data_IF_218369959066
#
_entry.id   IF_218369959066
#
_cell.length_a   1.000
_cell.length_b   1.000
_cell.length_c   1.000
_cell.angle_alpha   90.00
_cell.angle_beta   90.00
_cell.angle_gamma   90.00
#
_symmetry.space_group_name_H-M   'P 1'
#
loop_
_entity.id
_entity.type
_entity.pdbx_description
1 polymer ?
#
# COMPACT_ATOMS: atom_id res chain seq x y z
N UNK A 1 1.52 -6.84 -14.39
CA UNK A 1 2.56 -6.12 -13.73
C UNK A 1 2.75 -5.27 -13.74
N UNK A 2 2.75 -4.58 -12.76
CA UNK A 2 2.36 -3.01 -12.39
C UNK A 2 2.82 -1.93 -13.02
N UNK A 3 1.95 -1.33 -14.41
CA UNK A 3 2.26 -0.25 -14.43
C UNK A 3 2.04 0.92 -13.93
N UNK A 4 3.25 1.83 -13.85
CA UNK A 4 4.06 3.07 -13.53
C UNK A 4 3.79 2.94 -11.76
N UNK A 5 5.32 2.00 -11.52
CA UNK A 5 5.82 1.91 -10.53
C UNK A 5 6.61 2.70 -9.90
N UNK A 6 7.26 3.91 -10.14
CA UNK A 6 7.79 5.23 -10.06
C UNK A 6 7.39 5.97 -8.95
N UNK A 7 6.26 6.28 -9.42
CA UNK A 7 5.33 7.24 -8.15
C UNK A 7 5.23 6.47 -6.96
N UNK A 8 5.02 5.33 -6.86
CA UNK A 8 5.12 4.43 -5.99
C UNK A 8 6.35 4.42 -5.11
N UNK A 9 7.74 3.94 -5.98
CA UNK A 9 8.53 3.98 -5.36
C UNK A 9 9.10 5.16 -5.11
N UNK A 10 8.71 6.49 -5.30
CA UNK A 10 8.91 7.42 -4.49
C UNK A 10 8.74 8.10 -3.18
N UNK A 11 7.13 7.44 -3.76
CA UNK A 11 6.43 7.54 -1.61
C UNK A 11 6.93 6.25 -0.76
N UNK A 12 7.36 5.69 -1.18
CA UNK A 12 8.01 4.57 -0.50
C UNK A 12 9.68 4.82 0.22
N UNK A 13 10.46 5.79 -1.01
CA UNK A 13 11.67 6.33 -0.40
C UNK A 13 11.21 7.18 0.76
N UNK A 14 9.94 8.19 0.71
CA UNK A 14 9.50 9.29 1.83
C UNK A 14 9.40 8.65 3.14
N UNK A 15 8.79 7.26 3.09
CA UNK A 15 8.11 6.65 4.55
C UNK A 15 9.24 6.19 4.75
N UNK A 16 10.00 5.75 4.07
CA UNK A 16 11.40 5.16 4.49
C UNK A 16 12.01 6.17 5.11
N UNK A 17 12.34 7.60 4.78
CA UNK A 17 12.58 8.37 5.17
C UNK A 17 12.28 8.56 6.72
N UNK A 18 10.72 8.92 6.79
CA UNK A 18 9.70 8.82 8.04
C UNK A 18 10.21 8.37 9.03
N UNK A 19 10.30 6.67 8.59
CA UNK A 19 10.57 5.40 9.47
C UNK A 19 11.94 5.78 9.90
N UNK A 20 13.12 6.06 9.42
CA UNK A 20 14.82 6.39 9.54
C UNK A 20 14.10 8.27 10.84
N UNK A 21 13.48 9.09 10.35
CA UNK A 21 13.16 10.04 11.43
C UNK A 21 12.93 9.13 12.76
N UNK A 22 11.91 8.53 12.84
CA UNK A 22 11.21 7.47 14.25
C UNK A 22 12.24 7.29 14.88
N UNK A 23 13.30 6.69 14.34
CA UNK A 23 14.46 6.19 14.86
C UNK A 23 15.22 6.91 15.22
N UNK A 24 15.67 7.92 14.77
CA UNK A 24 16.13 8.96 15.43
C UNK A 24 15.70 9.25 16.58
N UNK A 25 14.58 9.71 16.70
CA UNK A 25 13.53 10.57 18.01
C UNK A 25 13.29 9.43 19.04
N UNK A 26 13.52 8.40 18.90
CA UNK A 26 13.40 7.13 19.85
C UNK A 26 14.98 7.47 20.53
N UNK A 27 16.03 7.00 19.60
CA UNK A 27 17.48 7.76 19.87
C UNK A 27 18.07 8.77 20.51
N UNK A 28 16.78 9.66 20.13
CA UNK A 28 17.42 11.40 21.25
C UNK A 28 16.02 11.23 22.35
N UNK A 29 15.62 10.47 22.84
CA UNK A 29 14.70 10.17 23.74
C UNK A 29 13.82 11.34 23.99
N UNK A 30 12.91 11.28 22.40
CA UNK A 30 12.38 12.49 22.09
C UNK A 30 10.75 12.17 23.04
N UNK A 31 9.84 13.20 23.22
CA UNK A 31 8.37 12.77 23.77
C UNK A 31 7.75 11.65 23.13
N UNK A 32 6.86 11.11 23.49
CA UNK A 32 6.33 9.92 23.41
C UNK A 32 5.27 9.93 22.54
N UNK A 33 4.51 11.29 22.78
CA UNK A 33 3.24 11.40 22.02
C UNK A 33 3.87 11.94 20.74
N UNK A 34 4.87 12.57 19.89
CA UNK A 34 5.58 13.13 18.68
C UNK A 34 6.00 12.13 18.13
N UNK A 35 6.58 10.96 18.84
CA UNK A 35 6.99 9.52 17.90
C UNK A 35 5.53 8.74 18.05
N UNK A 36 4.68 8.62 18.90
CA UNK A 36 3.10 8.31 17.89
C UNK A 36 2.77 9.14 17.00
N UNK A 37 2.64 9.93 16.92
CA UNK A 37 2.21 11.38 15.68
C UNK A 37 3.06 10.43 14.53
N UNK A 38 4.28 10.50 14.56
CA UNK A 38 5.17 10.46 13.47
C UNK A 38 5.06 8.69 12.90
N UNK A 39 4.43 7.91 13.95
CA UNK A 39 4.58 6.31 13.37
C UNK A 39 2.55 6.34 12.52
N UNK A 40 1.67 7.23 13.40
CA UNK A 40 0.49 7.51 12.47
C UNK A 40 0.46 8.22 11.41
N UNK A 41 1.50 8.96 11.07
CA UNK A 41 1.77 9.79 9.79
C UNK A 41 2.32 8.40 8.55
N UNK A 42 2.85 7.44 9.60
CA UNK A 42 3.84 6.32 8.53
C UNK A 42 2.70 5.48 7.91
N UNK A 43 1.95 4.78 8.93
CA UNK A 43 0.76 4.55 8.67
C UNK A 43 -0.46 4.77 7.60
N UNK A 44 -0.70 5.93 7.73
CA UNK A 44 -1.51 6.87 6.92
C UNK A 44 -1.19 7.08 5.08
N UNK A 45 0.32 6.87 5.45
CA UNK A 45 1.20 7.27 4.11
C UNK A 45 1.49 5.80 3.57
N UNK A 46 2.00 4.62 3.97
CA UNK A 46 1.34 3.56 3.74
C UNK A 46 0.22 2.68 3.66
N UNK A 47 -1.38 3.29 4.09
CA UNK A 47 -2.55 3.35 3.85
C UNK A 47 -2.94 3.91 2.11
N UNK A 48 -2.00 5.23 1.88
CA UNK A 48 -2.04 5.71 0.62
C UNK A 48 -1.31 4.53 -0.68
N UNK A 49 -0.50 4.04 -0.49
CA UNK A 49 0.49 3.32 -1.26
C UNK A 49 -0.32 1.82 -1.56
N UNK A 50 -0.50 1.55 -0.50
CA UNK A 50 -1.72 0.47 -0.51
C UNK A 50 -3.03 0.32 -1.70
N UNK A 51 -3.50 1.50 -1.42
CA UNK A 51 -4.50 1.52 -1.92
C UNK A 51 -4.43 2.00 -3.46
N UNK A 52 -3.66 2.70 -3.55
CA UNK A 52 -2.84 2.55 -5.20
C UNK A 52 -2.57 1.84 -5.55
N UNK A 53 -1.71 0.68 -5.53
CA UNK A 53 -1.60 -1.05 -5.70
C UNK A 53 -2.35 -1.45 -5.86
N UNK A 54 -3.65 -1.39 -4.84
CA UNK A 54 -4.92 -1.52 -5.33
C UNK A 54 -5.58 -1.19 -6.44
N UNK A 55 -6.35 -0.07 -7.04
CA UNK A 55 -6.75 0.18 -7.49
C UNK A 55 -5.88 0.64 -9.47
N UNK A 56 -4.49 -0.02 -9.35
CA UNK A 56 -3.92 -0.26 -10.24
C UNK A 56 -3.63 -1.97 -10.70
N UNK A 57 -4.00 -2.30 -9.75
CA UNK A 57 -4.26 -3.82 -9.91
C UNK A 57 -5.95 -4.77 -10.23
N UNK A 58 -6.65 -3.71 -9.67
CA UNK A 58 -7.63 -3.60 -10.53
C UNK A 58 -8.24 -2.78 -12.06
N UNK A 59 -7.54 -1.93 -11.86
CA UNK A 59 -7.59 -1.10 -13.51
C UNK A 59 -6.82 -2.00 -14.35
N UNK A 60 -5.90 -3.13 -13.44
CA UNK A 60 -5.46 -4.23 -15.21
C UNK A 60 -5.84 -5.33 -14.63
N UNK A 61 -5.46 -6.21 -14.10
CA UNK A 61 -6.04 -7.71 -13.72
C UNK A 61 -7.08 -7.96 -14.22
N UNK A 62 -7.59 -7.52 -13.15
CA UNK A 62 -9.75 -7.43 -13.28
C UNK A 62 -9.55 -7.14 -14.45
N UNK A 63 -9.54 -5.55 -15.05
CA UNK A 63 -9.95 -5.00 -16.37
C UNK A 63 -9.58 -6.17 -17.55
N UNK A 64 -8.35 -6.55 -17.49
CA UNK A 64 -8.23 -7.56 -18.63
C UNK A 64 -8.99 -9.02 -18.77
N UNK A 65 -9.00 -9.06 -17.28
CA UNK A 65 -9.99 -10.89 -17.41
C UNK A 65 -11.57 -10.35 -17.75
N UNK A 66 -11.81 -9.43 -17.61
CA UNK A 66 -13.10 -8.80 -17.97
C UNK A 66 -13.34 -8.95 -19.52
N UNK A 67 -12.20 -8.66 -20.09
CA UNK A 67 -11.83 -8.96 -21.90
C UNK A 67 -12.43 -9.75 -22.01
N UNK A 68 -11.29 -10.98 -20.96
CA UNK A 68 -11.36 -12.21 -21.70
C UNK A 68 -13.10 -13.00 -22.07
N UNK A 69 -13.64 -12.37 -21.14
CA UNK A 69 -14.49 -13.12 -21.43
C UNK A 69 -14.94 -14.89 -19.84
N UNK A 70 -13.87 -15.03 -19.54
CA UNK A 70 -13.30 -16.32 -18.93
C UNK A 70 -14.20 -15.68 -17.71
N UNK A 71 -15.33 -16.04 -17.43
CA UNK A 71 -15.93 -16.09 -15.97
C UNK A 71 -15.05 -16.92 -14.40
N UNK A 72 -14.25 -17.89 -15.30
CA UNK A 72 -13.45 -18.16 -14.10
C UNK A 72 -12.20 -17.32 -13.64
N UNK A 73 -11.47 -16.97 -14.94
CA UNK A 73 -10.52 -16.24 -14.07
C UNK A 73 -10.72 -15.02 -13.95
N UNK A 74 -12.18 -14.12 -14.08
CA UNK A 74 -12.59 -13.15 -13.65
C UNK A 74 -12.91 -13.77 -12.24
N UNK A 75 -13.59 -14.43 -11.47
CA UNK A 75 -13.82 -14.59 -10.01
C UNK A 75 -12.92 -15.15 -9.58
N UNK A 76 -11.65 -15.41 -9.74
CA UNK A 76 -10.04 -15.61 -9.22
C UNK A 76 -9.63 -14.74 -8.81
N UNK A 77 -9.70 -13.73 -9.99
CA UNK A 77 -8.69 -12.55 -9.72
C UNK A 77 -9.19 -11.84 -8.55
N UNK A 78 -10.82 -12.00 -8.87
CA UNK A 78 -11.85 -10.86 -7.62
C UNK A 78 -11.01 -11.44 -6.14
N UNK A 79 -11.37 -12.88 -6.40
CA UNK A 79 -11.50 -13.52 -5.08
C UNK A 79 -10.39 -13.10 -4.07
N UNK A 80 -8.78 -13.53 -4.97
CA UNK A 80 -7.62 -12.97 -4.57
C UNK A 80 -7.40 -11.64 -3.85
N UNK A 81 -8.25 -10.41 -4.57
CA UNK A 81 -7.88 -9.14 -4.51
C UNK A 81 -9.04 -8.95 -3.09
N UNK A 82 -9.82 -9.89 -2.69
CA UNK A 82 -10.85 -9.55 -1.57
C UNK A 82 -10.07 -10.43 -0.42
N UNK A 83 -9.53 -11.39 -0.53
CA UNK A 83 -8.99 -12.33 0.47
C UNK A 83 -7.78 -11.29 1.05
N UNK A 84 -6.81 -10.88 -0.13
CA UNK A 84 -5.93 -9.93 0.66
C UNK A 84 -6.38 -8.76 1.93
N UNK A 85 -7.62 -8.24 1.24
CA UNK A 85 -8.05 -7.16 1.93
C UNK A 85 -8.71 -7.79 3.25
N UNK A 86 -9.49 -8.81 3.85
CA UNK A 86 -9.73 -9.56 4.58
C UNK A 86 -8.99 -9.80 5.34
N UNK A 87 -7.44 -10.01 5.21
CA UNK A 87 -6.64 -10.56 6.50
C UNK A 87 -5.67 -9.84 6.92
N UNK A 88 -6.35 -8.09 7.02
CA UNK A 88 -5.62 -7.18 7.55
C UNK A 88 -6.38 -5.67 7.86
N UNK A 89 -7.80 -6.22 7.96
CA UNK A 89 -9.16 -5.10 8.36
C UNK A 89 -9.71 -6.55 9.65
#
# INVERSE_FOLDING_TARGET
MLKHSEKLVQRLNRIEGQVRGIRRMLEEDRYCIDVLNQILAVQAALGKVQEKVLKSHAASCVEDALMTGDTVEQRQKFTELVALFGKYN
#
